data_IF_468199242102
#
_entry.id   IF_468199242102
#
_cell.length_a   1.000
_cell.length_b   1.000
_cell.length_c   1.000
_cell.angle_alpha   90.00
_cell.angle_beta   90.00
_cell.angle_gamma   90.00
#
_symmetry.space_group_name_H-M   'P 1'
#
loop_
_entity.id
_entity.type
_entity.pdbx_description
1 polymer ?
#
# COMPACT_ATOMS: atom_id res chain seq x y z
N UNK A 1 16.19 18.38 -14.59
CA UNK A 1 15.99 19.57 -13.56
C UNK A 1 14.87 20.44 -13.92
N UNK A 2 14.11 20.18 -14.64
CA UNK A 2 12.19 20.74 -14.62
C UNK A 2 11.30 19.86 -13.78
N UNK A 3 11.67 18.83 -14.14
CA UNK A 3 10.63 18.06 -13.32
C UNK A 3 10.81 17.47 -11.81
N UNK A 4 11.49 17.45 -11.51
CA UNK A 4 12.19 17.81 -9.83
C UNK A 4 11.66 19.16 -9.07
N UNK A 5 11.65 20.18 -10.20
CA UNK A 5 11.01 21.38 -9.64
C UNK A 5 9.37 21.57 -9.71
N UNK A 6 8.88 21.22 -10.16
CA UNK A 6 7.30 20.71 -10.34
C UNK A 6 6.46 20.00 -9.21
N UNK A 7 7.26 18.60 -8.84
CA UNK A 7 6.89 17.94 -7.44
C UNK A 7 7.39 17.99 -6.38
N UNK A 8 8.78 19.24 -6.29
CA UNK A 8 9.11 20.24 -4.99
C UNK A 8 7.95 21.20 -4.89
N UNK A 9 7.37 21.78 -6.02
CA UNK A 9 6.85 23.35 -6.15
C UNK A 9 5.21 23.07 -5.38
N UNK A 10 4.86 21.43 -5.22
CA UNK A 10 3.35 21.09 -5.11
C UNK A 10 3.73 20.78 -3.94
N UNK A 11 4.79 19.92 -3.36
CA UNK A 11 4.52 19.15 -1.77
C UNK A 11 5.30 20.13 -1.07
N UNK A 12 6.40 20.79 -1.63
CA UNK A 12 6.82 22.11 -0.22
C UNK A 12 6.33 22.86 0.39
N UNK A 13 4.60 23.33 -0.29
CA UNK A 13 3.78 24.46 0.40
C UNK A 13 3.02 23.59 1.05
N UNK A 14 2.40 22.29 1.26
CA UNK A 14 2.11 21.37 1.82
C UNK A 14 2.99 20.98 2.87
N UNK A 15 4.28 20.67 2.91
CA UNK A 15 4.85 20.04 3.94
C UNK A 15 5.07 21.72 4.91
N UNK A 16 5.25 22.77 4.20
CA UNK A 16 5.71 23.76 5.06
C UNK A 16 4.37 24.26 5.87
N UNK A 17 2.99 24.17 5.64
CA UNK A 17 1.73 24.22 6.09
C UNK A 17 1.79 23.23 7.27
N UNK A 18 2.58 21.81 6.97
CA UNK A 18 2.03 21.06 8.55
C UNK A 18 3.08 21.01 9.16
N UNK A 19 4.27 21.28 8.97
CA UNK A 19 5.34 21.66 9.89
C UNK A 19 4.65 23.14 10.94
N UNK A 20 4.03 24.21 10.54
CA UNK A 20 3.42 24.97 11.76
C UNK A 20 2.41 24.46 12.20
N UNK A 21 2.27 23.52 12.10
CA UNK A 21 0.87 22.86 12.78
C UNK A 21 0.82 21.72 13.49
N UNK A 22 1.74 20.68 12.97
CA UNK A 22 1.64 20.04 13.46
C UNK A 22 3.29 19.23 13.79
N UNK A 23 3.62 18.75 15.40
CA UNK A 23 5.00 18.45 15.83
C UNK A 23 5.54 18.10 14.35
N UNK A 24 7.05 18.28 14.76
CA UNK A 24 7.70 17.71 13.84
C UNK A 24 8.37 16.20 14.39
N UNK A 25 7.88 15.81 15.47
CA UNK A 25 7.91 14.13 15.82
C UNK A 25 6.78 13.58 15.27
N UNK A 26 5.51 14.07 15.35
CA UNK A 26 4.33 13.41 14.32
C UNK A 26 4.24 13.92 12.86
N UNK A 27 5.04 14.87 11.83
CA UNK A 27 5.54 14.47 10.64
C UNK A 27 6.61 13.42 10.25
N UNK A 28 7.59 13.67 11.06
CA UNK A 28 8.68 12.46 11.27
C UNK A 28 7.95 11.20 11.26
N UNK A 29 7.21 10.98 12.01
CA UNK A 29 6.09 9.57 12.38
C UNK A 29 5.42 9.27 10.88
N UNK A 30 4.33 10.53 10.08
CA UNK A 30 3.53 10.20 9.71
C UNK A 30 4.29 9.95 7.86
N UNK A 31 5.12 10.67 7.79
CA UNK A 31 5.64 10.83 6.85
C UNK A 31 7.33 10.05 6.02
N UNK A 32 7.80 9.91 7.01
CA UNK A 32 9.17 8.75 7.54
C UNK A 32 8.69 7.41 8.18
N UNK A 33 8.04 7.51 9.47
CA UNK A 33 7.97 6.19 10.23
C UNK A 33 6.68 5.39 9.52
N UNK A 34 5.34 6.04 9.28
CA UNK A 34 4.37 5.42 9.09
C UNK A 34 4.14 4.76 7.95
N UNK A 35 4.68 5.27 6.64
CA UNK A 35 5.09 4.62 5.26
C UNK A 35 6.32 3.63 5.80
N UNK A 36 7.26 3.76 6.73
CA UNK A 36 8.16 2.69 6.67
C UNK A 36 7.67 1.81 7.86
N UNK A 37 6.87 2.30 8.38
CA UNK A 37 6.47 0.81 9.50
C UNK A 37 5.00 0.78 9.37
N UNK A 38 4.27 1.40 9.19
CA UNK A 38 2.71 1.56 9.03
C UNK A 38 1.57 1.06 7.79
N UNK A 39 2.94 1.10 6.60
CA UNK A 39 1.98 0.79 5.31
C UNK A 39 1.74 -0.86 5.36
N UNK A 40 1.59 -1.78 6.04
CA UNK A 40 1.24 -3.25 6.02
C UNK A 40 -0.69 -3.26 5.88
N UNK A 41 -1.25 -2.49 6.64
CA UNK A 41 -2.82 -2.50 6.54
C UNK A 41 -3.72 -2.33 5.11
N UNK A 42 -3.35 -1.96 3.71
CA UNK A 42 -3.41 -1.78 2.80
C UNK A 42 -3.30 -3.76 2.28
N UNK A 43 -5.09 -3.53 1.41
CA UNK A 43 -5.40 -4.85 0.91
C UNK A 43 -4.09 -4.87 -0.48
N UNK A 44 -3.14 -5.83 -0.55
CA UNK A 44 -2.06 -6.01 -1.70
C UNK A 44 -0.64 -5.80 -0.92
N UNK A 45 -0.57 -5.63 0.55
CA UNK A 45 0.79 -5.70 0.90
C UNK A 45 1.27 -6.76 1.69
N UNK A 46 0.61 -7.95 1.55
CA UNK A 46 0.78 -9.08 2.23
C UNK A 46 2.49 -9.46 1.70
N UNK A 47 3.25 -10.40 2.65
CA UNK A 47 4.52 -9.75 2.76
C UNK A 47 5.16 -11.38 1.32
N UNK A 48 5.91 -11.42 0.67
CA UNK A 48 6.65 -12.99 0.12
C UNK A 48 6.92 -12.25 -1.19
N UNK A 49 8.10 -12.92 -1.56
CA UNK A 49 8.96 -12.80 -3.54
C UNK A 49 7.65 -13.24 -4.01
N UNK A 50 7.13 -14.49 -3.90
CA UNK A 50 6.11 -15.22 -4.51
C UNK A 50 4.61 -14.55 -4.01
N UNK A 51 4.54 -13.54 -3.32
CA UNK A 51 2.87 -13.16 -3.34
C UNK A 51 2.22 -12.79 -3.92
N UNK A 52 2.76 -11.80 -4.68
CA UNK A 52 2.60 -11.33 -6.31
C UNK A 52 1.87 -12.18 -7.10
N UNK A 53 2.66 -13.42 -7.03
CA UNK A 53 2.46 -14.96 -7.92
C UNK A 53 1.42 -15.47 -7.75
N UNK A 54 1.37 -15.12 -6.27
CA UNK A 54 0.12 -16.06 -5.71
C UNK A 54 -1.19 -15.19 -6.07
N UNK A 55 -1.27 -14.01 -5.67
CA UNK A 55 -2.07 -13.31 -5.80
C UNK A 55 -2.58 -13.16 -7.43
N UNK A 56 -1.63 -13.02 -7.87
CA UNK A 56 -2.42 -13.49 -9.57
C UNK A 56 -2.76 -14.75 -9.82
N UNK A 57 -2.28 -15.56 -9.51
CA UNK A 57 -2.94 -17.50 -9.96
C UNK A 57 -4.11 -17.39 -8.80
N UNK A 58 -4.31 -16.48 -7.69
CA UNK A 58 -5.97 -16.59 -6.87
C UNK A 58 -6.76 -15.49 -7.76
N UNK A 59 -6.49 -14.44 -8.29
CA UNK A 59 -7.49 -14.22 -9.67
C UNK A 59 -7.42 -14.63 -10.60
N UNK A 60 -6.73 -15.12 -11.41
CA UNK A 60 -7.10 -16.11 -12.09
C UNK A 60 -7.86 -17.44 -11.76
N UNK A 61 -7.62 -18.08 -10.85
CA UNK A 61 -8.68 -19.02 -10.03
C UNK A 61 -10.13 -19.11 -9.67
N UNK A 62 -10.05 -17.69 -8.98
CA UNK A 62 -10.85 -17.40 -8.09
C UNK A 62 -12.34 -17.24 -9.28
N UNK A 63 -12.41 -17.30 -10.93
CA UNK A 63 -13.17 -16.68 -11.56
C UNK A 63 -13.47 -15.49 -11.89
N UNK A 64 -12.45 -14.35 -11.30
CA UNK A 64 -12.80 -12.76 -11.88
C UNK A 64 -12.79 -12.68 -13.11
N UNK A 65 -11.37 -13.79 -13.69
CA UNK A 65 -11.24 -13.92 -15.49
C UNK A 65 -12.56 -13.80 -16.16
N UNK A 66 -13.56 -14.63 -15.72
CA UNK A 66 -14.85 -15.11 -16.19
C UNK A 66 -15.30 -13.67 -16.39
N UNK A 67 -15.64 -12.93 -15.27
CA UNK A 67 -16.67 -11.65 -15.06
C UNK A 67 -15.65 -9.87 -16.12
N UNK A 68 -14.37 -10.14 -16.17
CA UNK A 68 -13.54 -9.02 -16.59
C UNK A 68 -12.26 -9.58 -16.88
N UNK A 69 -12.24 -10.25 -18.34
CA UNK A 69 -11.25 -11.06 -18.93
C UNK A 69 -10.07 -9.51 -19.11
N UNK A 70 -9.92 -9.07 -19.81
CA UNK A 70 -9.83 -8.06 -20.50
C UNK A 70 -8.67 -6.91 -19.23
N UNK A 71 -9.90 -6.10 -18.15
CA UNK A 71 -9.11 -5.64 -16.94
C UNK A 71 -8.13 -6.67 -16.32
N UNK A 72 -8.09 -7.90 -15.84
CA UNK A 72 -7.84 -8.95 -15.35
C UNK A 72 -5.84 -9.49 -15.95
N UNK A 73 -6.40 -9.84 -17.26
CA UNK A 73 -5.10 -9.65 -18.28
C UNK A 73 -4.36 -8.33 -17.89
N UNK A 74 -4.33 -7.24 -18.63
CA UNK A 74 -4.43 -6.37 -18.38
C UNK A 74 -3.20 -6.04 -17.00
N UNK A 75 -3.85 -6.15 -15.57
CA UNK A 75 -3.74 -6.29 -13.98
C UNK A 75 -1.98 -6.72 -13.73
N UNK A 76 -2.74 -8.05 -14.83
CA UNK A 76 -1.94 -9.22 -14.24
C UNK A 76 -0.12 -8.69 -15.20
N UNK A 77 -0.46 -8.74 -16.24
CA UNK A 77 0.69 -8.56 -16.93
C UNK A 77 1.18 -6.95 -16.33
N UNK A 78 0.73 -5.78 -15.83
CA UNK A 78 1.00 -4.66 -15.26
C UNK A 78 2.11 -5.05 -14.09
N UNK A 79 1.24 -5.87 -13.00
CA UNK A 79 1.42 -6.61 -11.89
C UNK A 79 3.09 -7.30 -12.40
N UNK A 80 3.42 -8.16 -13.27
CA UNK A 80 4.18 -8.82 -13.43
C UNK A 80 5.48 -7.95 -13.86
N UNK A 81 5.14 -6.92 -15.11
CA UNK A 81 6.17 -5.93 -15.33
C UNK A 81 6.69 -5.30 -14.37
N UNK A 82 6.09 -4.85 -13.16
CA UNK A 82 6.30 -4.18 -12.03
C UNK A 82 7.29 -5.42 -11.15
N UNK A 83 6.68 -6.38 -10.66
CA UNK A 83 7.84 -7.57 -10.40
C UNK A 83 9.04 -7.73 -11.08
N UNK A 84 8.91 -7.35 -12.48
CA UNK A 84 10.71 -7.67 -12.89
C UNK A 84 11.46 -6.50 -13.13
N UNK A 85 10.85 -5.42 -12.49
CA UNK A 85 11.64 -4.38 -12.49
C UNK A 85 13.38 -4.29 -12.13
N UNK A 86 13.39 -5.34 -11.12
CA UNK A 86 14.67 -4.99 -10.57
C UNK A 86 15.71 -5.94 -11.40
N UNK A 87 15.22 -6.53 -11.92
CA UNK A 87 15.70 -7.53 -13.66
C UNK A 87 16.10 -6.99 -14.74
N UNK A 88 14.79 -6.44 -15.00
CA UNK A 88 15.29 -5.33 -15.90
C UNK A 88 16.07 -4.42 -15.94
N UNK A 89 16.29 -3.43 -14.80
CA UNK A 89 17.37 -2.36 -13.96
C UNK A 89 18.57 -3.24 -14.44
N UNK A 90 18.85 -4.16 -13.91
CA UNK A 90 19.79 -4.39 -13.64
C UNK A 90 20.88 -4.72 -15.15
N UNK A 91 19.59 -5.50 -15.69
CA UNK A 91 19.76 -6.14 -17.27
C UNK A 91 20.25 -5.14 -18.36
N UNK A 92 19.55 -3.26 -18.05
CA UNK A 92 19.52 -2.10 -18.53
C UNK A 92 20.76 -1.78 -18.23
N UNK A 93 21.20 -1.74 -16.80
CA UNK A 93 22.58 -1.05 -16.60
C UNK A 93 23.61 -1.68 -17.14
N UNK A 94 23.64 -3.29 -16.93
CA UNK A 94 24.87 -3.69 -17.78
C UNK A 94 24.91 -3.84 -19.36
N UNK A 95 23.83 -3.72 -19.91
CA UNK A 95 23.78 -3.19 -21.60
C UNK A 95 23.97 -1.73 -21.37
N UNK A 96 23.98 -1.12 -20.91
CA UNK A 96 24.34 0.33 -20.46
C UNK A 96 26.06 0.95 -20.72
N UNK A 97 26.40 0.01 -19.54
CA UNK A 97 27.99 0.33 -19.63
C UNK A 97 28.74 -0.53 -20.48
N UNK A 98 28.15 -1.63 -21.23
CA UNK A 98 28.90 -2.36 -22.12
C UNK A 98 29.20 -1.65 -23.30
N UNK A 99 28.21 -0.19 -24.05
CA UNK A 99 27.54 0.13 -24.93
C UNK A 99 28.54 1.26 -24.80
N UNK A 100 28.30 2.45 -23.78
CA UNK A 100 29.17 3.74 -23.93
C UNK A 100 29.85 3.99 -22.12
N UNK A 101 31.29 3.45 -22.57
CA UNK A 101 32.10 3.91 -21.37
C UNK A 101 32.06 5.24 -21.02
N UNK A 102 31.72 6.30 -21.82
CA UNK A 102 32.51 7.83 -21.01
C UNK A 102 31.05 8.01 -20.12
N UNK A 103 29.67 7.64 -20.45
CA UNK A 103 29.02 8.08 -19.80
C UNK A 103 28.64 6.95 -18.29
N UNK A 104 30.08 6.27 -17.92
CA UNK A 104 29.91 5.11 -16.72
C UNK A 104 29.36 5.78 -15.33
N UNK A 105 29.66 7.22 -15.11
CA UNK A 105 29.69 7.30 -13.84
C UNK A 105 27.95 7.99 -13.94
N UNK A 106 27.07 8.55 -14.43
CA UNK A 106 26.26 8.55 -14.72
C UNK A 106 25.16 7.43 -14.99
N UNK A 107 25.37 6.53 -15.29
CA UNK A 107 24.86 5.11 -14.96
C UNK A 107 24.72 4.54 -14.21
N UNK A 108 26.44 4.51 -13.15
CA UNK A 108 26.24 3.75 -12.04
C UNK A 108 25.54 4.89 -10.70
N UNK A 109 25.38 6.28 -11.40
CA UNK A 109 24.56 7.13 -9.92
C UNK A 109 22.77 6.43 -10.40
N UNK A 110 22.56 6.40 -11.46
CA UNK A 110 20.67 5.89 -11.67
C UNK A 110 20.95 4.62 -11.11
N UNK A 111 21.56 3.66 -11.57
CA UNK A 111 21.39 2.35 -10.94
C UNK A 111 21.65 2.40 -9.27
N UNK A 112 22.39 2.97 -8.65
CA UNK A 112 22.79 3.09 -7.55
C UNK A 112 21.51 3.60 -6.44
N UNK A 113 20.76 4.58 -7.41
CA UNK A 113 19.28 5.22 -6.79
C UNK A 113 18.30 4.11 -7.47
N UNK A 114 18.17 3.32 -8.40
CA UNK A 114 17.19 2.34 -8.69
C UNK A 114 17.70 1.39 -7.64
N UNK A 115 18.66 0.64 -7.30
CA UNK A 115 19.00 -0.31 -6.46
C UNK A 115 18.54 0.13 -4.82
N UNK A 116 18.98 1.57 -4.88
CA UNK A 116 18.20 1.96 -3.08
C UNK A 116 16.97 1.72 -2.97
N UNK A 117 16.17 2.09 -4.03
CA UNK A 117 14.73 2.53 -3.70
C UNK A 117 14.01 0.62 -4.16
N UNK A 118 14.66 -0.20 -4.77
CA UNK A 118 14.17 -1.15 -4.48
C UNK A 118 14.58 -1.79 -3.73
N UNK A 119 15.61 -2.03 -3.00
CA UNK A 119 16.00 -2.89 -1.81
C UNK A 119 15.51 -1.88 -0.56
N UNK A 120 15.04 -0.71 -0.79
CA UNK A 120 14.12 0.17 0.10
C UNK A 120 12.68 -0.55 -0.15
N UNK A 121 12.11 -0.49 -1.20
CA UNK A 121 11.01 -1.09 -1.24
C UNK A 121 10.98 -2.78 -0.66
N UNK A 122 12.13 -3.37 -0.89
CA UNK A 122 12.15 -5.22 -0.50
C UNK A 122 12.70 -5.04 1.28
N UNK A 123 13.28 -3.87 2.10
CA UNK A 123 13.64 -4.05 3.18
C UNK A 123 12.29 -4.44 4.17
N UNK A 124 10.95 -4.41 3.70
CA UNK A 124 10.14 -5.68 4.28
C UNK A 124 9.07 -6.17 3.52
N UNK A 125 9.43 -6.46 2.34
CA UNK A 125 8.85 -7.84 1.28
C UNK A 125 7.62 -7.55 0.89
N UNK A 126 7.53 -5.95 0.24
CA UNK A 126 5.95 -5.55 0.43
C UNK A 126 5.72 -5.02 -1.23
N UNK A 127 5.74 -6.15 -1.93
CA UNK A 127 5.66 -5.69 -3.75
C UNK A 127 5.38 -4.57 -3.87
N UNK A 128 4.05 -4.64 -3.49
CA UNK A 128 2.97 -2.87 -4.09
C UNK A 128 4.23 -2.17 -3.42
N UNK A 129 5.21 -1.81 -2.51
CA UNK A 129 6.13 -0.73 -2.78
C UNK A 129 7.12 -0.49 -4.17
N UNK A 130 7.17 -1.87 -4.96
CA UNK A 130 8.24 -1.54 -6.15
C UNK A 130 6.92 -0.39 -6.78
N UNK A 131 5.55 -0.32 -7.16
CA UNK A 131 5.40 0.51 -7.46
C UNK A 131 5.51 2.04 -7.14
N UNK A 132 5.83 2.04 -6.12
CA UNK A 132 6.32 3.73 -5.62
C UNK A 132 8.04 3.55 -6.00
N UNK A 133 8.66 2.94 -5.96
CA UNK A 133 10.13 2.66 -6.44
C UNK A 133 9.95 2.80 -8.03
N UNK A 134 8.85 2.35 -8.41
CA UNK A 134 9.38 2.48 -10.29
C UNK A 134 9.47 3.49 -10.94
N UNK A 135 9.71 4.33 -10.26
CA UNK A 135 9.96 5.63 -11.34
C UNK A 135 11.63 5.83 -11.80
N UNK A 136 12.49 5.87 -10.67
CA UNK A 136 13.99 5.40 -11.02
C UNK A 136 14.07 3.93 -12.24
N UNK A 137 13.92 3.11 -11.71
CA UNK A 137 14.01 1.54 -12.61
C UNK A 137 13.48 2.00 -13.79
N UNK A 138 12.15 2.78 -13.96
CA UNK A 138 11.55 2.78 -15.38
C UNK A 138 12.59 3.88 -16.22
N UNK A 139 13.08 5.03 -15.54
CA UNK A 139 14.10 5.74 -16.65
C UNK A 139 15.22 4.89 -16.74
N UNK A 140 16.21 3.88 -15.80
CA UNK A 140 16.71 3.29 -16.47
C UNK A 140 16.68 2.53 -17.88
N UNK A 141 15.60 1.75 -17.80
CA UNK A 141 14.58 0.87 -18.47
C UNK A 141 14.63 2.05 -19.98
N UNK A 142 14.12 3.16 -19.92
CA UNK A 142 13.73 3.79 -21.43
C UNK A 142 15.11 4.16 -21.85
N UNK A 143 16.03 4.24 -20.99
CA UNK A 143 17.36 4.95 -21.48
C UNK A 143 18.11 3.73 -22.26
N UNK A 144 17.71 2.82 -21.53
CA UNK A 144 18.76 1.32 -22.65
C UNK A 144 17.72 1.29 -23.64
N UNK A 145 16.69 1.25 -23.52
CA UNK A 145 15.86 1.34 -25.05
C UNK A 145 15.98 2.30 -25.82
N UNK A 146 16.08 3.77 -25.41
CA UNK A 146 15.99 4.75 -26.77
C UNK A 146 17.71 4.31 -27.22
N UNK A 147 18.52 4.18 -26.29
CA UNK A 147 20.23 3.73 -26.93
C UNK A 147 19.90 2.35 -28.11
N UNK A 148 19.12 1.14 -27.38
CA UNK A 148 19.12 0.07 -28.41
C UNK A 148 18.04 0.68 -29.50
N UNK A 149 17.12 1.36 -29.52
CA UNK A 149 16.47 2.16 -30.89
C UNK A 149 17.77 2.81 -32.00
N UNK A 150 18.31 3.59 -31.32
CA UNK A 150 19.73 4.47 -31.87
C UNK A 150 21.19 3.26 -32.70
N UNK A 151 20.79 2.10 -32.18
CA UNK A 151 21.78 0.81 -32.75
C UNK A 151 21.95 0.63 -34.11
N UNK A 152 22.89 0.56 -34.97
CA UNK A 152 22.89 0.22 -35.97
C UNK A 152 22.28 -0.94 -36.42
N UNK A 153 22.15 -1.96 -35.82
CA UNK A 153 21.73 -3.66 -35.84
C UNK A 153 20.28 -3.64 -36.02
N UNK A 154 19.37 -3.56 -36.88
CA UNK A 154 18.22 -4.05 -37.06
C UNK A 154 17.14 -4.74 -36.00
N UNK A 155 17.87 -5.40 -35.68
CA UNK A 155 17.23 -6.22 -34.31
C UNK A 155 17.16 -5.65 -32.98
N UNK A 156 17.96 -4.64 -32.84
CA UNK A 156 17.92 -3.96 -31.49
C UNK A 156 16.49 -2.76 -32.01
N UNK A 157 17.03 -1.96 -33.01
CA UNK A 157 15.78 -1.51 -33.32
C UNK A 157 14.50 -1.88 -33.19
N UNK A 158 14.47 -3.06 -34.00
CA UNK A 158 12.92 -3.73 -33.83
C UNK A 158 12.73 -4.24 -32.25
N UNK A 159 13.38 -4.75 -31.85
CA UNK A 159 13.07 -5.05 -30.11
C UNK A 159 13.01 -4.12 -29.35
N UNK A 160 13.11 -2.73 -29.03
CA UNK A 160 13.33 -1.80 -28.85
C UNK A 160 11.64 -1.01 -29.16
N UNK A 161 11.43 -1.24 -30.05
CA UNK A 161 10.38 -0.47 -30.92
C UNK A 161 8.98 -1.17 -30.34
N UNK A 162 9.44 -2.49 -30.47
CA UNK A 162 8.18 -3.63 -30.25
C UNK A 162 8.31 -3.41 -28.65
N UNK A 163 8.82 -3.31 -27.86
CA UNK A 163 8.73 -3.22 -26.21
C UNK A 163 8.76 -2.10 -25.70
N UNK A 164 8.95 -0.66 -26.28
CA UNK A 164 7.73 0.53 -25.91
C UNK A 164 6.88 0.31 -26.32
N UNK A 165 6.07 -0.39 -27.33
CA UNK A 165 4.81 -0.25 -27.96
C UNK A 165 4.30 -0.87 -26.94
N UNK A 166 4.78 -2.07 -27.08
CA UNK A 166 3.81 -3.08 -25.20
C UNK A 166 3.64 -2.44 -24.46
N UNK A 167 4.77 -2.05 -23.82
CA UNK A 167 4.73 -1.38 -22.66
C UNK A 167 3.40 -0.16 -22.34
N UNK A 168 3.53 1.00 -23.17
CA UNK A 168 2.62 1.73 -23.65
C UNK A 168 1.37 1.43 -23.67
N UNK A 169 0.96 0.40 -24.68
CA UNK A 169 0.04 -0.36 -24.62
C UNK A 169 -0.76 -0.38 -23.41
N UNK A 170 0.17 -1.22 -22.76
CA UNK A 170 -0.58 -2.28 -21.50
C UNK A 170 -0.70 -0.55 -20.37
N UNK A 171 -0.09 0.42 -20.21
CA UNK A 171 -0.14 1.11 -19.41
C UNK A 171 -1.37 2.40 -19.59
N UNK A 172 -1.21 2.53 -20.51
CA UNK A 172 -2.22 3.08 -21.21
C UNK A 172 -3.68 2.87 -21.31
N UNK A 173 -3.64 0.82 -21.78
CA UNK A 173 -5.00 0.33 -21.74
C UNK A 173 -5.27 0.24 -19.72
N UNK A 174 -4.40 0.04 -19.38
CA UNK A 174 -4.70 0.03 -17.51
C UNK A 174 -5.03 1.02 -17.24
N UNK A 175 -4.47 2.00 -17.43
CA UNK A 175 -4.83 3.52 -17.58
C UNK A 175 -6.28 3.81 -17.35
N UNK A 176 -6.55 3.76 -18.81
CA UNK A 176 -8.14 4.10 -19.47
C UNK A 176 -9.24 3.11 -18.44
N UNK A 177 -9.19 1.70 -18.51
CA UNK A 177 -9.82 0.72 -17.56
C UNK A 177 -10.05 1.06 -15.98
N UNK A 178 -8.79 1.29 -15.66
CA UNK A 178 -8.83 1.84 -14.16
C UNK A 178 -9.60 3.44 -14.18
N UNK A 179 -9.32 4.03 -14.82
CA UNK A 179 -10.59 4.83 -14.78
C UNK A 179 -11.66 5.03 -15.24
N UNK A 180 -12.08 4.38 -16.17
CA UNK A 180 -13.20 4.07 -16.30
C UNK A 180 -13.87 3.25 -15.36
N UNK A 181 -13.04 2.15 -14.50
CA UNK A 181 -13.66 1.51 -13.28
C UNK A 181 -14.22 2.50 -12.16
N UNK A 182 -13.25 3.86 -12.12
CA UNK A 182 -14.14 4.74 -11.09
C UNK A 182 -15.09 5.59 -10.83
N UNK A 183 -15.21 5.94 -12.86
CA UNK A 183 -16.52 6.17 -13.17
C UNK A 183 -17.97 5.42 -13.15
N UNK A 184 -17.25 4.08 -13.22
CA UNK A 184 -18.59 2.81 -12.63
C UNK A 184 -19.03 2.97 -11.72
N UNK A 185 -20.01 3.80 -11.49
CA UNK A 185 -21.25 4.36 -10.64
C UNK A 185 -21.92 2.91 -9.74
N UNK A 186 -21.75 1.65 -10.81
CA UNK A 186 -22.66 0.74 -9.90
C UNK A 186 -21.42 -0.04 -9.21
N UNK A 187 -20.04 0.20 -9.22
CA UNK A 187 -19.50 -0.73 -8.56
C UNK A 187 -18.57 0.35 -7.42
N UNK A 188 -18.59 1.62 -7.57
CA UNK A 188 -18.48 2.24 -6.62
C UNK A 188 -19.51 2.98 -5.65
N UNK A 189 -19.63 1.99 -4.35
CA UNK A 189 -20.42 2.32 -2.95
C UNK A 189 -19.94 3.42 -2.45
N UNK A 190 -20.65 4.69 -2.61
CA UNK A 190 -20.14 6.04 -2.02
C UNK A 190 -20.86 5.53 -0.12
N UNK A 191 -19.63 5.73 0.43
CA UNK A 191 -20.09 5.65 1.64
C UNK A 191 -19.87 7.00 2.72
N UNK A 192 -21.18 8.04 3.37
CA UNK A 192 -20.70 8.85 4.08
C UNK A 192 -20.77 8.86 5.18
N UNK A 193 -19.83 9.69 5.66
CA UNK A 193 -19.67 9.62 7.31
C UNK A 193 -19.68 11.37 8.01
N UNK A 194 -19.35 10.96 9.26
CA UNK A 194 -19.09 13.04 9.77
C UNK A 194 -17.85 13.54 9.33
N UNK A 195 -16.49 12.66 8.93
CA UNK A 195 -15.69 13.08 7.85
C UNK A 195 -15.81 13.39 6.60
N UNK A 196 -16.73 12.97 5.69
CA UNK A 196 -16.88 12.92 4.27
C UNK A 196 -17.22 11.41 4.44
N UNK A 197 -16.86 11.32 2.74
CA UNK A 197 -16.94 10.38 1.72
C UNK A 197 -16.50 9.72 1.52
N UNK A 198 -16.22 8.30 1.56
CA UNK A 198 -15.29 7.49 0.54
C UNK A 198 -16.07 6.28 -0.23
N UNK A 199 -15.46 6.13 -1.33
CA UNK A 199 -15.75 5.17 -2.08
C UNK A 199 -14.78 3.73 -2.26
N UNK A 200 -15.28 2.75 -1.95
CA UNK A 200 -15.19 1.22 -1.90
C UNK A 200 -16.10 0.52 -2.84
N UNK A 201 -14.60 -0.11 -4.05
CA UNK A 201 -15.37 -0.45 -5.39
C UNK A 201 -15.89 -1.97 -5.39
N UNK A 202 -16.05 -2.80 -3.98
CA UNK A 202 -16.46 -3.64 -3.24
C UNK A 202 -17.82 -3.79 -2.59
N UNK A 203 -18.80 -3.84 -3.29
CA UNK A 203 -20.19 -3.88 -2.66
C UNK A 203 -20.31 -5.02 -1.66
N UNK A 204 -19.90 -5.90 -1.01
CA UNK A 204 -20.06 -6.62 0.03
C UNK A 204 -19.07 -5.99 0.97
N UNK A 205 -17.58 -5.86 0.50
CA UNK A 205 -16.86 -5.10 1.79
C UNK A 205 -17.54 -3.54 2.07
N UNK A 206 -18.41 -2.84 1.16
CA UNK A 206 -19.21 -1.94 1.49
C UNK A 206 -20.17 -1.54 2.54
N UNK A 207 -20.74 -2.93 2.17
CA UNK A 207 -22.01 -3.54 3.60
C UNK A 207 -21.80 -3.50 4.47
N UNK A 208 -20.61 -4.39 4.91
CA UNK A 208 -19.67 -4.74 6.32
C UNK A 208 -19.02 -3.59 6.86
N UNK A 209 -18.79 -2.47 5.74
CA UNK A 209 -17.83 -1.38 6.64
C UNK A 209 -18.80 -0.49 6.95
N UNK A 210 -20.19 0.05 6.00
CA UNK A 210 -21.31 0.22 6.95
C UNK A 210 -21.73 -0.42 8.08
N UNK A 211 -21.61 -1.64 8.18
CA UNK A 211 -22.55 -2.29 9.55
C UNK A 211 -21.80 -1.96 10.37
N UNK A 212 -20.29 -1.62 10.38
CA UNK A 212 -19.31 -1.22 11.31
C UNK A 212 -19.46 -0.25 11.71
N UNK A 213 -19.61 0.68 10.83
CA UNK A 213 -19.93 2.68 11.13
C UNK A 213 -21.02 2.58 12.17
N UNK A 214 -22.21 1.91 11.38
CA UNK A 214 -23.34 2.05 12.10
C UNK A 214 -23.46 1.44 13.58
N UNK A 215 -22.58 0.18 13.85
CA UNK A 215 -22.47 -0.52 15.14
C UNK A 215 -21.69 0.49 15.98
N UNK A 216 -20.56 1.44 15.75
CA UNK A 216 -19.97 2.14 16.25
C UNK A 216 -21.03 3.36 16.82
N UNK A 217 -21.40 3.93 15.99
CA UNK A 217 -21.93 5.28 16.41
C UNK A 217 -23.18 4.50 17.35
N UNK A 218 -23.88 2.96 17.53
CA UNK A 218 -24.53 2.92 18.22
C UNK A 218 -24.34 2.52 19.50
N UNK A 219 -22.84 1.21 19.39
CA UNK A 219 -22.44 0.44 21.03
C UNK A 219 -21.57 1.45 21.25
N UNK A 220 -20.73 2.43 20.84
CA UNK A 220 -19.56 2.65 21.55
C UNK A 220 -19.77 4.11 21.43
N UNK A 221 -19.56 4.94 22.88
CA UNK A 221 -20.30 6.65 23.45
C UNK A 221 -19.39 7.06 22.17
N UNK A 222 -20.02 8.78 22.15
CA UNK A 222 -19.78 9.54 21.17
C UNK A 222 -18.24 9.81 21.77
N UNK A 223 -18.41 10.51 22.51
CA UNK A 223 -16.73 11.20 23.53
C UNK A 223 -15.59 9.98 23.66
N UNK A 224 -15.79 8.18 23.76
CA UNK A 224 -15.21 7.18 23.51
C UNK A 224 -14.11 7.44 22.36
N UNK A 225 -12.65 6.75 23.31
CA UNK A 225 -11.44 6.73 22.17
C UNK A 225 -11.82 5.45 21.79
N UNK A 226 -11.45 4.67 20.73
CA UNK A 226 -11.17 3.27 20.09
C UNK A 226 -10.16 3.24 19.61
N UNK A 227 -9.22 2.09 19.76
CA UNK A 227 -8.26 1.41 18.81
C UNK A 227 -9.03 0.87 17.73
N UNK A 228 -8.67 1.78 16.57
CA UNK A 228 -8.66 0.61 15.02
C UNK A 228 -7.60 0.00 15.00
N UNK A 229 -7.46 -1.54 15.08
CA UNK A 229 -6.54 -2.30 14.69
C UNK A 229 -6.41 -2.90 13.50
N UNK A 230 -5.85 -2.48 12.67
CA UNK A 230 -5.61 -3.16 10.84
C UNK A 230 -6.42 -2.29 10.58
N UNK A 231 -7.62 -1.57 11.12
CA UNK A 231 -8.28 -0.84 9.51
C UNK A 231 -8.53 1.07 10.31
N UNK A 232 -7.37 1.57 10.01
CA UNK A 232 -7.09 3.01 10.52
C UNK A 232 -8.31 4.36 9.76
N UNK A 233 -8.44 3.80 8.83
CA UNK A 233 -9.75 4.64 8.19
C UNK A 233 -11.10 4.56 8.75
N UNK A 234 -11.06 3.71 10.26
CA UNK A 234 -12.07 4.02 10.97
C UNK A 234 -12.32 4.98 11.85
N UNK A 235 -11.09 4.86 12.47
CA UNK A 235 -10.78 6.59 13.16
C UNK A 235 -11.06 7.80 12.72
N UNK A 236 -10.45 7.86 11.30
CA UNK A 236 -11.19 8.86 10.47
C UNK A 236 -12.57 9.15 9.97
N UNK A 237 -12.64 8.17 9.18
CA UNK A 237 -14.52 8.23 9.37
C UNK A 237 -15.65 8.39 10.51
N UNK A 238 -15.09 7.94 11.77
CA UNK A 238 -15.79 8.23 12.97
C UNK A 238 -15.25 9.59 13.34
N UNK A 239 -14.67 10.57 13.34
CA UNK A 239 -13.57 11.72 13.61
C UNK A 239 -13.09 10.98 15.01
N UNK A 240 -12.69 10.26 15.64
CA UNK A 240 -12.54 9.63 16.74
C UNK A 240 -10.91 9.26 17.03
N UNK A 241 -10.13 9.84 17.69
CA UNK A 241 -8.71 9.67 18.06
C UNK A 241 -8.20 8.24 17.98
N UNK A 242 -7.40 7.63 17.18
CA UNK A 242 -7.05 6.44 17.89
C UNK A 242 -6.15 6.76 19.32
N UNK A 243 -6.30 6.01 20.27
CA UNK A 243 -5.23 6.09 21.70
C UNK A 243 -4.35 5.93 21.71
N UNK A 244 -3.67 5.04 20.90
CA UNK A 244 -2.47 4.61 20.68
C UNK A 244 -1.49 5.56 19.54
N UNK A 245 -0.22 5.46 19.72
CA UNK A 245 0.76 5.94 18.80
C UNK A 245 0.90 4.88 16.90
N UNK A 246 0.44 3.39 17.75
CA UNK A 246 1.19 2.28 16.50
C UNK A 246 -0.65 1.46 16.71
N UNK A 247 -1.07 1.91 15.01
CA UNK A 247 -1.97 1.44 14.71
C UNK A 247 -2.13 -0.15 14.21
N UNK A 248 -0.78 -1.17 14.03
CA UNK A 248 -0.97 -2.22 13.21
C UNK A 248 -0.35 -3.35 14.02
N UNK A 249 -1.18 -4.31 13.79
CA UNK A 249 -0.57 -5.64 14.65
C UNK A 249 -0.86 -6.87 13.37
N UNK A 250 -0.59 -6.42 12.22
CA UNK A 250 -0.61 -7.59 11.05
C UNK A 250 0.17 -8.95 11.13
N UNK A 251 -0.06 -10.27 10.43
CA UNK A 251 0.86 -11.10 11.03
C UNK A 251 1.53 -11.22 9.13
N UNK A 252 2.38 -11.37 9.10
CA UNK A 252 3.55 -12.22 10.52
C UNK A 252 4.44 -10.71 11.05
N UNK A 253 5.03 -11.07 11.99
CA UNK A 253 5.37 -10.13 13.28
C UNK A 253 6.66 -9.84 12.73
N UNK A 254 6.47 -8.57 12.76
CA UNK A 254 7.58 -7.65 12.26
C UNK A 254 7.00 -6.05 13.51
N UNK A 255 6.22 -6.09 14.42
CA UNK A 255 6.39 -5.00 15.25
C UNK A 255 7.27 -5.47 16.61
N UNK A 256 8.51 -5.09 16.69
CA UNK A 256 8.97 -4.85 17.78
C UNK A 256 8.42 -5.24 19.40
N UNK A 257 8.68 -6.53 20.14
CA UNK A 257 8.33 -6.53 21.24
C UNK A 257 7.73 -5.18 22.00
N UNK A 258 8.39 -4.22 22.03
CA UNK A 258 8.81 -2.87 22.40
C UNK A 258 7.34 -2.08 22.09
N UNK A 259 6.95 -2.26 20.80
CA UNK A 259 5.66 -2.02 20.46
C UNK A 259 4.46 -2.43 20.63
N UNK A 260 4.44 -3.96 20.64
CA UNK A 260 3.25 -4.26 21.41
C UNK A 260 3.33 -3.69 23.12
N UNK A 261 4.33 -4.21 23.97
CA UNK A 261 4.14 -3.30 24.89
C UNK A 261 3.78 -2.26 25.27
N UNK A 262 4.40 -1.44 24.43
CA UNK A 262 3.98 0.18 24.26
C UNK A 262 2.33 0.56 23.58
N UNK A 263 1.81 0.03 23.26
CA UNK A 263 0.16 -0.15 22.98
C UNK A 263 -0.31 -0.55 24.02
N UNK A 264 -0.47 -2.01 24.45
CA UNK A 264 -0.49 -2.35 25.92
C UNK A 264 -0.59 -1.60 26.74
N UNK A 265 0.45 -0.83 27.01
CA UNK A 265 0.28 -0.08 27.96
C UNK A 265 -0.37 1.60 28.05
N UNK A 266 -0.56 1.55 26.31
CA UNK A 266 -1.19 2.82 26.57
C UNK A 266 -2.53 2.57 26.13
N UNK A 267 -3.45 1.07 25.73
CA UNK A 267 -4.80 0.93 26.62
C UNK A 267 -4.97 0.93 27.85
N UNK A 268 -4.20 0.47 28.56
CA UNK A 268 -4.08 0.30 29.88
C UNK A 268 -4.46 1.62 30.42
N UNK A 269 -3.45 2.21 30.43
CA UNK A 269 -2.84 3.74 31.06
C UNK A 269 -4.56 4.91 30.90
N UNK A 270 -4.75 4.12 29.56
CA UNK A 270 -6.04 5.40 29.22
C UNK A 270 -7.07 4.64 29.74
N UNK A 271 -7.22 3.46 29.98
CA UNK A 271 -8.44 2.58 30.44
C UNK A 271 -9.47 2.55 29.38
N UNK A 272 -9.22 2.24 27.60
CA UNK A 272 -9.69 2.20 26.15
C UNK A 272 -10.68 0.98 26.57
N UNK A 273 -11.79 1.18 26.32
CA UNK A 273 -12.44 0.05 26.83
C UNK A 273 -13.16 -0.65 25.45
N UNK A 274 -12.97 -0.08 24.21
CA UNK A 274 -13.14 -0.49 22.73
C UNK A 274 -12.34 -0.78 22.08
N UNK A 275 -11.96 -1.91 21.16
CA UNK A 275 -11.08 -2.52 20.41
C UNK A 275 -11.94 -2.77 19.32
N UNK A 276 -11.68 -2.29 17.38
CA UNK A 276 -12.23 -2.48 16.43
C UNK A 276 -11.07 -3.03 15.85
N UNK A 277 -11.26 -4.37 15.03
CA UNK A 277 -10.43 -5.07 14.20
C UNK A 277 -11.24 -5.72 12.92
N UNK A 278 -10.53 -6.56 12.17
CA UNK A 278 -10.60 -7.30 11.15
C UNK A 278 -10.92 -8.51 11.93
N UNK A 279 -11.66 -9.22 11.30
CA UNK A 279 -12.71 -10.84 11.80
C UNK A 279 -11.65 -11.84 11.24
N UNK A 280 -10.45 -11.68 12.29
CA UNK A 280 -9.83 -13.13 11.97
C UNK A 280 -9.35 -13.61 13.06
N UNK A 281 -9.03 -15.16 13.21
CA UNK A 281 -8.26 -16.20 13.95
C UNK A 281 -7.52 -15.13 14.71
N UNK A 282 -7.53 -14.99 16.12
CA UNK A 282 -6.26 -14.65 16.85
C UNK A 282 -5.62 -15.92 17.07
N UNK A 283 -3.92 -15.11 16.81
CA UNK A 283 -2.98 -16.14 16.88
C UNK A 283 -2.73 -15.95 18.28
N UNK A 284 -2.54 -16.88 18.68
CA UNK A 284 -2.01 -17.51 20.27
C UNK A 284 -0.38 -17.17 20.47
N UNK A 285 0.13 -17.22 19.32
CA UNK A 285 1.65 -16.77 19.23
C UNK A 285 1.59 -15.21 19.21
N UNK A 286 0.88 -14.48 18.95
CA UNK A 286 0.77 -12.90 19.05
C UNK A 286 0.53 -12.16 20.48
N UNK A 287 1.18 -11.83 21.39
CA UNK A 287 1.44 -11.18 22.70
C UNK A 287 0.26 -10.42 22.64
N UNK A 288 -0.38 -9.59 21.52
CA UNK A 288 -1.35 -8.66 21.63
C UNK A 288 -2.69 -9.49 20.98
N UNK A 289 -3.05 -10.41 20.22
CA UNK A 289 -3.76 -11.17 20.42
C UNK A 289 -4.03 -11.79 21.70
N UNK A 290 -3.28 -12.39 22.40
CA UNK A 290 -3.02 -13.38 23.54
C UNK A 290 -3.57 -11.67 24.85
N UNK A 291 -3.26 -10.56 24.44
CA UNK A 291 -3.86 -9.61 25.34
C UNK A 291 -5.12 -9.55 25.57
N UNK A 292 -5.92 -9.21 23.82
CA UNK A 292 -6.69 -9.18 23.06
C UNK A 292 -7.50 -10.50 24.19
N UNK A 293 -7.65 -11.08 23.70
CA UNK A 293 -8.35 -12.84 23.97
C UNK A 293 -8.53 -12.85 25.46
N UNK A 294 -7.91 -11.98 26.37
CA UNK A 294 -7.91 -12.37 28.00
C UNK A 294 -8.38 -11.31 28.13
N UNK A 295 -8.54 -9.57 27.31
CA UNK A 295 -9.03 -8.70 28.26
C UNK A 295 -10.19 -8.29 27.83
N UNK A 296 -10.72 -8.85 26.72
CA UNK A 296 -11.57 -8.28 25.79
C UNK A 296 -12.34 -9.52 25.49
N UNK A 297 -14.02 -8.64 25.36
CA UNK A 297 -14.74 -9.91 24.63
C UNK A 297 -15.36 -9.33 23.37
N UNK A 298 -15.79 -10.17 22.77
CA UNK A 298 -16.76 -9.86 20.77
C UNK A 298 -17.80 -9.32 21.77
N UNK A 299 -18.44 -8.01 21.20
CA UNK A 299 -19.67 -7.54 21.73
C UNK A 299 -20.49 -7.46 19.78
N UNK A 300 -19.96 -7.21 18.89
CA UNK A 300 -20.43 -7.52 17.58
C UNK A 300 -19.29 -8.06 16.65
N UNK A 301 -20.17 -9.17 15.48
CA UNK A 301 -19.25 -9.58 14.42
C UNK A 301 -19.66 -9.71 13.53
N UNK A 302 -19.11 -9.13 12.19
CA UNK A 302 -19.71 -9.35 11.00
C UNK A 302 -18.67 -10.15 9.81
N UNK A 303 -18.81 -10.09 9.15
CA UNK A 303 -18.04 -11.38 8.22
C UNK A 303 -16.66 -10.87 8.38
N UNK A 304 -16.24 -9.75 8.06
CA UNK A 304 -15.12 -8.73 8.04
C UNK A 304 -14.77 -8.40 9.44
N UNK A 305 -15.57 -7.53 10.47
CA UNK A 305 -15.12 -6.85 11.10
C UNK A 305 -15.93 -7.07 12.21
N UNK A 306 -14.92 -7.09 13.59
CA UNK A 306 -15.52 -7.14 15.21
C UNK A 306 -14.99 -6.16 15.78
N UNK A 307 -15.87 -6.06 16.62
CA UNK A 307 -15.83 -4.63 18.23
C UNK A 307 -15.77 -5.96 19.33
N UNK A 308 -14.76 -5.66 19.93
CA UNK A 308 -14.28 -6.00 20.94
C UNK A 308 -14.98 -4.96 22.03
N UNK A 309 -15.27 -5.20 23.62
CA UNK A 309 -15.20 -4.62 24.54
C UNK A 309 -14.70 -4.85 25.51
N UNK A 310 -13.80 -4.05 26.33
CA UNK A 310 -12.93 -4.57 27.49
C UNK A 310 -14.12 -5.17 28.79
N UNK A 311 -12.89 -6.74 29.42
CA UNK A 311 -14.69 -7.40 29.78
C UNK A 311 -14.30 -6.54 31.09
N UNK A 312 -15.41 -6.52 32.18
CA UNK A 312 -15.30 -5.86 33.34
C UNK A 312 -14.35 -6.65 34.35
N UNK A 313 -13.67 -5.86 34.80
CA UNK A 313 -13.07 -6.50 36.03
C UNK A 313 -13.40 -6.84 37.63
#
# INVERSE_FOLDING_TARGET
MVYLSGVLSSVFPLFLYLIIKVPLSTLFYDLVVFPLTGYKSIEGNKMGIFYPFKELLFVWKSGNFQYAPLWTAIASISSLLISLLPYLSVLSFIYLITKDKKAKLNYFLLFSGAMMMILTAARRWAPINLIWASSIPSILISIALAKMFKSEKVIWKRISFFCFIFLMSIFVIFGILRTASLFDKTRNIEIKSKAGTIYLNNPYLASQFIGLLNAIEQLIPEKEQFLSKEISIVNFMTLRRNPTKIDFFKPPFYSPQKHIDSVIKDLEDKNIRYIVSLNKELNEENPFDTYLSKKFTPILQNKEFIIYKRAAS
#
